data_IF_492896502907
#
_entry.id   IF_492896502907
#
_cell.length_a   1.000
_cell.length_b   1.000
_cell.length_c   1.000
_cell.angle_alpha   90.00
_cell.angle_beta   90.00
_cell.angle_gamma   90.00
#
_symmetry.space_group_name_H-M   'P 1'
#
loop_
_entity.id
_entity.type
_entity.pdbx_description
1 polymer ?
#
# COMPACT_ATOMS: atom_id res chain seq x y z
N UNK A 1 -46.11 49.32 -79.82
CA UNK A 1 -44.49 49.92 -79.88
C UNK A 1 -44.52 49.78 -78.18
N UNK A 2 -44.07 48.75 -78.07
CA UNK A 2 -43.54 47.68 -76.70
C UNK A 2 -41.64 47.88 -76.64
N UNK A 3 -41.99 48.26 -75.51
CA UNK A 3 -40.72 48.26 -74.96
C UNK A 3 -39.89 47.22 -74.32
N UNK A 4 -38.62 46.51 -74.48
CA UNK A 4 -38.48 45.34 -73.69
C UNK A 4 -37.49 46.09 -72.01
N UNK A 5 -38.18 45.94 -71.46
CA UNK A 5 -37.71 46.34 -69.87
C UNK A 5 -37.01 44.77 -69.66
N UNK A 6 -35.82 44.52 -69.18
CA UNK A 6 -35.71 43.23 -68.52
C UNK A 6 -34.39 42.42 -69.12
N UNK A 7 -33.04 42.64 -68.42
CA UNK A 7 -32.27 42.05 -68.96
C UNK A 7 -30.99 42.12 -67.67
N UNK A 8 -31.14 43.92 -67.02
CA UNK A 8 -29.69 44.20 -66.39
C UNK A 8 -29.81 43.64 -65.02
N UNK A 9 -31.03 43.24 -64.29
CA UNK A 9 -31.26 43.36 -62.97
C UNK A 9 -30.45 41.50 -62.54
N UNK A 10 -30.67 40.70 -63.40
CA UNK A 10 -30.23 39.72 -63.07
C UNK A 10 -29.01 39.33 -62.83
N UNK A 11 -28.14 39.88 -63.91
CA UNK A 11 -26.73 39.72 -63.81
C UNK A 11 -26.22 40.68 -62.82
N UNK A 12 -26.48 41.63 -62.32
CA UNK A 12 -26.02 42.36 -61.05
C UNK A 12 -26.22 41.73 -59.92
N UNK A 13 -26.94 41.08 -59.64
CA UNK A 13 -27.68 40.51 -58.16
C UNK A 13 -26.58 39.05 -58.24
N UNK A 14 -26.12 38.45 -59.43
CA UNK A 14 -25.74 37.40 -59.42
C UNK A 14 -24.08 37.62 -58.89
N UNK A 15 -23.34 38.56 -59.52
CA UNK A 15 -22.14 39.49 -59.43
C UNK A 15 -22.43 39.53 -57.23
N UNK A 16 -23.16 40.24 -57.44
CA UNK A 16 -23.12 40.66 -55.97
C UNK A 16 -23.03 39.62 -54.76
N UNK A 17 -23.67 38.64 -55.36
CA UNK A 17 -23.84 37.71 -54.34
C UNK A 17 -22.88 36.63 -54.17
N UNK A 18 -21.84 36.57 -55.44
CA UNK A 18 -20.64 35.99 -55.63
C UNK A 18 -19.53 36.05 -55.20
N UNK A 19 -19.63 37.87 -55.10
CA UNK A 19 -18.49 38.50 -54.54
C UNK A 19 -18.77 38.26 -52.61
N UNK A 20 -19.94 38.81 -52.24
CA UNK A 20 -20.17 38.30 -51.01
C UNK A 20 -19.82 37.09 -50.42
N UNK A 21 -20.38 35.64 -50.90
CA UNK A 21 -19.72 34.06 -51.42
C UNK A 21 -18.60 34.03 -51.00
N UNK A 22 -17.21 34.88 -51.77
CA UNK A 22 -16.19 34.80 -51.59
C UNK A 22 -15.30 35.46 -50.69
N UNK A 23 -15.93 36.25 -50.25
CA UNK A 23 -15.42 37.35 -48.81
C UNK A 23 -15.77 36.35 -47.67
N UNK A 24 -16.83 35.01 -47.26
CA UNK A 24 -17.22 34.45 -46.43
C UNK A 24 -16.18 32.93 -46.26
N UNK A 25 -15.18 32.82 -47.52
CA UNK A 25 -14.50 31.89 -47.78
C UNK A 25 -13.15 32.62 -47.57
N UNK A 26 -12.52 33.46 -46.53
CA UNK A 26 -11.58 33.93 -46.41
C UNK A 26 -11.32 32.74 -45.41
N UNK A 27 -10.04 32.23 -45.06
CA UNK A 27 -9.41 31.13 -44.02
C UNK A 27 -9.20 32.47 -42.89
N UNK A 28 -9.72 32.28 -41.77
CA UNK A 28 -8.95 32.95 -40.49
C UNK A 28 -8.02 32.53 -40.59
N UNK A 29 -6.89 33.28 -41.17
CA UNK A 29 -5.62 32.79 -40.91
C UNK A 29 -5.24 33.76 -39.37
N UNK A 30 -5.38 32.97 -38.62
CA UNK A 30 -5.02 33.16 -37.17
C UNK A 30 -3.40 33.63 -37.12
N UNK A 31 -3.47 34.42 -36.98
CA UNK A 31 -1.30 34.51 -37.36
C UNK A 31 -1.35 34.65 -35.91
N UNK A 32 -0.82 33.28 -35.59
CA UNK A 32 0.30 32.97 -34.68
C UNK A 32 1.12 33.86 -34.21
N UNK A 33 1.43 34.66 -33.74
CA UNK A 33 2.28 35.41 -33.18
C UNK A 33 2.82 34.88 -32.46
N UNK A 34 4.11 34.99 -32.81
CA UNK A 34 5.48 34.07 -32.33
C UNK A 34 5.51 34.54 -31.14
N UNK A 35 5.29 33.44 -29.86
CA UNK A 35 5.19 33.80 -28.23
C UNK A 35 6.57 34.70 -28.54
N UNK A 36 6.79 35.49 -27.16
CA UNK A 36 8.10 36.26 -27.11
C UNK A 36 8.61 35.45 -26.64
N UNK A 37 9.94 35.06 -26.95
CA UNK A 37 11.23 33.96 -26.62
C UNK A 37 10.69 34.59 -24.41
N UNK A 38 10.99 33.33 -24.15
CA UNK A 38 10.03 33.24 -22.78
C UNK A 38 11.10 32.19 -21.89
N UNK A 39 10.83 32.07 -20.63
CA UNK A 39 11.63 30.54 -19.60
C UNK A 39 10.16 29.64 -19.72
N UNK A 40 10.76 27.97 -19.38
CA UNK A 40 9.75 27.35 -19.30
C UNK A 40 9.89 26.50 -18.56
N UNK A 41 9.31 26.09 -17.48
CA UNK A 41 9.98 24.58 -16.54
C UNK A 41 8.55 23.44 -17.03
N UNK A 42 9.01 22.33 -17.05
CA UNK A 42 8.30 21.25 -17.04
C UNK A 42 8.85 20.22 -16.36
N UNK A 43 8.09 19.08 -16.49
CA UNK A 43 8.68 18.12 -15.56
C UNK A 43 8.90 16.30 -17.07
N UNK A 44 9.76 15.80 -17.02
CA UNK A 44 10.09 14.47 -17.52
C UNK A 44 9.26 13.52 -17.73
N UNK A 45 7.98 13.15 -17.72
CA UNK A 45 7.33 12.15 -17.24
C UNK A 45 7.91 10.62 -17.65
N UNK A 46 7.46 9.44 -16.92
CA UNK A 46 7.86 8.17 -16.80
C UNK A 46 7.47 7.83 -18.33
N UNK A 47 8.36 7.24 -19.27
CA UNK A 47 7.64 6.72 -20.67
C UNK A 47 7.32 7.37 -21.31
N UNK A 48 7.59 9.09 -21.89
CA UNK A 48 6.72 10.51 -22.27
C UNK A 48 5.54 10.43 -21.87
N UNK A 49 4.99 10.06 -21.46
CA UNK A 49 2.78 9.92 -20.81
C UNK A 49 3.15 10.73 -19.59
N UNK A 50 2.52 11.87 -19.64
CA UNK A 50 2.22 12.11 -18.43
C UNK A 50 0.61 11.94 -17.53
N UNK A 51 0.00 10.88 -18.12
CA UNK A 51 -1.07 9.87 -17.74
C UNK A 51 -0.42 9.27 -16.86
N UNK A 52 1.02 8.63 -16.80
CA UNK A 52 1.76 8.01 -16.36
C UNK A 52 1.99 8.34 -14.68
N UNK A 53 1.60 8.22 -13.67
CA UNK A 53 2.10 8.65 -12.16
C UNK A 53 3.70 7.86 -12.11
N UNK A 54 4.52 8.65 -11.29
CA UNK A 54 5.29 8.48 -10.76
C UNK A 54 5.38 7.44 -9.21
N UNK A 55 5.81 6.09 -9.43
CA UNK A 55 5.38 5.29 -9.00
C UNK A 55 6.38 5.23 -7.95
N UNK A 56 6.06 5.29 -6.48
CA UNK A 56 7.37 5.52 -5.39
C UNK A 56 7.49 3.34 -5.17
N UNK A 57 9.03 3.47 -4.29
CA UNK A 57 9.40 2.14 -4.06
C UNK A 57 8.86 2.08 -2.73
N UNK A 58 8.83 0.51 -2.40
CA UNK A 58 8.33 0.05 -1.33
C UNK A 58 8.87 0.96 0.35
N UNK A 59 10.46 1.69 -0.64
CA UNK A 59 10.23 2.12 0.85
C UNK A 59 10.25 4.03 0.70
N UNK A 60 9.30 4.11 0.09
CA UNK A 60 8.47 5.73 0.12
C UNK A 60 9.59 6.64 -1.23
N UNK A 61 10.11 6.42 -1.67
CA UNK A 61 11.70 7.33 -2.21
C UNK A 61 10.78 7.03 -3.86
N UNK A 62 11.28 8.37 -4.27
CA UNK A 62 11.04 8.45 -6.11
C UNK A 62 11.89 8.95 -6.23
N UNK A 63 12.92 9.36 -7.83
CA UNK A 63 13.24 10.24 -8.44
C UNK A 63 12.64 11.12 -9.62
N UNK A 64 12.02 12.13 -9.52
CA UNK A 64 12.10 13.07 -10.54
C UNK A 64 12.52 13.80 -11.38
N UNK A 65 12.59 13.78 -12.55
CA UNK A 65 13.71 14.92 -13.75
C UNK A 65 13.03 15.68 -14.04
N UNK A 66 13.13 16.83 -13.84
CA UNK A 66 12.55 18.00 -14.54
C UNK A 66 13.16 19.28 -15.21
N UNK A 67 12.67 19.93 -16.44
CA UNK A 67 14.31 20.98 -16.83
C UNK A 67 13.28 22.60 -16.58
N UNK A 68 14.21 23.00 -16.65
CA UNK A 68 14.08 24.88 -17.24
C UNK A 68 14.74 25.37 -18.48
N UNK A 69 13.70 25.09 -19.52
CA UNK A 69 14.43 25.94 -20.59
C UNK A 69 14.64 27.52 -20.61
N UNK A 70 15.46 27.90 -20.90
CA UNK A 70 15.34 29.48 -21.33
C UNK A 70 15.71 29.93 -22.58
N UNK A 71 14.41 30.10 -23.33
CA UNK A 71 14.40 30.84 -24.87
C UNK A 71 14.96 32.29 -25.02
N UNK A 72 15.51 33.14 -23.65
CA UNK A 72 15.57 34.29 -23.22
C UNK A 72 17.11 34.82 -24.18
N UNK A 73 17.52 36.12 -24.88
CA UNK A 73 18.69 36.21 -24.86
C UNK A 73 19.13 36.51 -23.41
N UNK A 74 19.09 36.64 -22.67
CA UNK A 74 19.93 36.77 -21.48
C UNK A 74 19.82 35.31 -20.10
N UNK A 75 20.94 35.02 -19.58
CA UNK A 75 21.03 33.79 -18.59
C UNK A 75 19.56 34.48 -17.66
N UNK A 76 18.88 33.27 -16.86
CA UNK A 76 17.96 33.86 -16.13
C UNK A 76 18.45 32.79 -14.96
N UNK A 77 17.69 33.63 -13.64
CA UNK A 77 17.82 32.72 -12.64
C UNK A 77 16.77 32.62 -11.85
N UNK A 78 16.39 31.52 -11.64
CA UNK A 78 15.00 30.64 -10.78
C UNK A 78 15.40 30.15 -9.43
N UNK A 79 14.51 30.31 -8.78
CA UNK A 79 14.19 30.14 -7.11
C UNK A 79 13.06 29.22 -7.70
N UNK A 80 13.07 27.83 -6.75
CA UNK A 80 12.60 26.79 -6.81
C UNK A 80 11.61 26.42 -5.32
N UNK A 81 10.76 26.07 -5.83
CA UNK A 81 9.62 25.50 -4.74
C UNK A 81 8.95 24.27 -5.14
N UNK A 82 9.13 23.08 -3.88
CA UNK A 82 8.17 22.33 -4.29
C UNK A 82 7.32 21.84 -3.11
N UNK A 83 5.98 21.50 -3.36
CA UNK A 83 4.94 20.74 -2.95
C UNK A 83 4.48 19.36 -2.78
N UNK A 84 4.58 18.24 -1.95
CA UNK A 84 5.12 17.28 -1.80
C UNK A 84 3.79 16.71 -0.67
N UNK A 85 3.07 15.27 -1.39
CA UNK A 85 1.96 14.75 -0.60
C UNK A 85 2.54 13.88 -0.08
N UNK A 86 1.46 13.45 0.85
CA UNK A 86 1.79 12.03 1.90
C UNK A 86 2.59 12.42 2.79
N UNK A 87 2.92 13.89 3.06
CA UNK A 87 4.01 14.49 4.37
C UNK A 87 5.17 13.99 3.97
N UNK A 88 5.77 13.61 3.09
CA UNK A 88 7.10 13.11 2.06
C UNK A 88 7.91 14.53 2.30
N UNK A 89 9.27 13.99 2.52
CA UNK A 89 10.40 14.80 2.11
C UNK A 89 10.74 15.06 1.35
N UNK A 90 11.98 15.85 0.85
CA UNK A 90 12.29 16.46 -0.56
C UNK A 90 13.58 16.70 -0.44
N UNK A 91 14.79 16.70 -1.97
CA UNK A 91 16.58 17.09 -2.11
C UNK A 91 15.93 17.42 -3.39
N UNK A 92 16.44 19.01 -3.84
CA UNK A 92 16.35 19.42 -4.79
C UNK A 92 17.07 20.55 -4.91
N UNK A 93 17.21 21.11 -5.90
CA UNK A 93 18.13 22.48 -6.21
C UNK A 93 16.94 23.84 -5.61
N UNK A 94 17.56 24.45 -5.06
CA UNK A 94 17.14 26.10 -4.05
C UNK A 94 16.72 27.04 -5.15
N UNK A 95 17.85 26.85 -5.71
CA UNK A 95 17.86 28.31 -6.54
C UNK A 95 19.32 27.55 -7.91
N UNK A 96 19.01 28.27 -9.01
CA UNK A 96 20.02 27.98 -10.18
C UNK A 96 19.58 28.97 -11.84
N UNK A 97 20.73 28.64 -11.96
CA UNK A 97 20.98 30.29 -13.78
C UNK A 97 21.07 29.67 -14.42
N UNK A 98 20.37 29.30 -15.30
CA UNK A 98 20.39 29.11 -16.87
C UNK A 98 20.29 29.84 -18.35
N UNK A 99 21.89 29.50 -18.56
CA UNK A 99 22.35 30.39 -19.77
C UNK A 99 21.23 30.91 -20.91
N UNK A 100 21.70 31.93 -21.29
CA UNK A 100 20.59 32.29 -22.58
C UNK A 100 21.01 30.97 -23.92
N UNK A 101 19.63 30.64 -24.30
CA UNK A 101 19.11 29.61 -25.14
C UNK A 101 19.19 28.63 -24.32
N UNK A 102 19.74 28.12 -23.23
CA UNK A 102 20.09 26.53 -22.84
C UNK A 102 18.76 26.19 -21.77
N UNK A 103 18.89 24.74 -22.17
CA UNK A 103 17.93 23.62 -21.05
C UNK A 103 19.37 23.49 -20.19
N UNK A 104 18.44 23.39 -19.07
CA UNK A 104 19.19 22.57 -18.08
C UNK A 104 18.12 21.67 -17.28
N UNK A 105 18.48 20.30 -16.96
CA UNK A 105 17.50 19.57 -16.68
C UNK A 105 18.05 19.21 -14.69
N UNK A 106 17.15 19.08 -14.22
CA UNK A 106 17.41 18.81 -12.81
C UNK A 106 16.47 17.39 -11.97
N UNK A 107 16.91 17.10 -10.81
CA UNK A 107 16.61 16.04 -10.06
C UNK A 107 16.16 16.25 -9.09
N UNK A 108 14.73 16.23 -8.71
CA UNK A 108 14.11 16.06 -7.33
C UNK A 108 14.24 14.53 -6.54
N UNK A 109 14.30 14.62 -5.42
CA UNK A 109 14.17 13.52 -5.20
C UNK A 109 13.58 13.98 -3.97
N UNK A 110 12.45 12.39 -3.89
CA UNK A 110 11.45 12.40 -3.00
C UNK A 110 11.25 11.26 -2.16
N UNK A 111 11.59 11.67 -0.36
CA UNK A 111 11.72 10.36 0.27
C UNK A 111 10.97 10.29 1.56
N UNK A 112 10.97 9.69 2.67
CA UNK A 112 10.50 9.51 4.12
C UNK A 112 8.91 9.95 3.91
N UNK A 113 8.15 8.72 2.39
CA UNK A 113 6.93 8.54 2.70
C UNK A 113 6.35 7.51 2.90
N UNK A 114 5.62 7.38 4.23
CA UNK A 114 4.95 6.01 4.65
C UNK A 114 3.96 5.16 3.84
N UNK A 115 4.65 4.64 3.09
CA UNK A 115 3.78 3.70 1.59
C UNK A 115 2.48 3.14 2.46
N UNK A 116 3.28 2.10 3.67
CA UNK A 116 2.01 1.50 4.47
C UNK A 116 1.02 2.29 5.25
N UNK A 117 0.96 3.28 5.61
CA UNK A 117 -0.07 3.84 6.12
C UNK A 117 -1.05 4.87 5.35
N UNK A 118 -0.93 4.80 3.77
CA UNK A 118 -1.56 5.06 2.99
C UNK A 118 -2.17 3.61 1.76
N UNK A 119 -3.42 3.89 1.66
CA UNK A 119 -4.07 2.57 0.75
C UNK A 119 -3.45 2.60 -0.87
N UNK A 120 -3.37 1.26 -1.14
CA UNK A 120 -2.71 0.73 -2.16
C UNK A 120 -3.47 1.64 -3.54
N UNK A 121 -2.09 1.85 -4.45
CA UNK A 121 -2.85 2.67 -5.55
C UNK A 121 -3.52 4.06 -5.34
N UNK A 122 -3.14 4.19 -4.30
CA UNK A 122 -3.88 6.14 -4.50
C UNK A 122 -2.91 6.81 -4.79
N UNK A 123 -3.29 7.97 -5.78
CA UNK A 123 -2.36 8.91 -6.43
C UNK A 123 -2.81 10.70 -5.56
N UNK A 124 -1.65 10.75 -5.64
CA UNK A 124 -1.78 12.22 -5.19
C UNK A 124 -0.54 13.46 -5.99
N UNK A 125 -1.13 14.38 -6.39
CA UNK A 125 -0.52 15.46 -6.79
C UNK A 125 0.66 16.25 -6.26
N UNK A 126 1.41 16.40 -6.91
CA UNK A 126 3.17 17.09 -6.53
C UNK A 126 3.07 18.33 -7.44
N UNK A 127 3.98 19.72 -7.05
CA UNK A 127 4.26 20.58 -7.65
C UNK A 127 5.34 20.66 -7.92
N UNK A 128 6.14 21.54 -8.97
CA UNK A 128 6.98 21.86 -8.69
C UNK A 128 7.45 23.48 -9.47
N UNK A 129 7.19 24.78 -8.35
CA UNK A 129 6.91 25.67 -9.02
C UNK A 129 8.76 26.65 -9.25
N UNK A 130 8.94 27.05 -10.23
CA UNK A 130 10.08 28.04 -10.45
C UNK A 130 9.70 29.54 -10.47
N UNK A 131 10.48 30.39 -9.65
CA UNK A 131 10.31 31.67 -9.20
C UNK A 131 11.91 32.54 -10.12
N UNK A 132 10.85 33.14 -11.23
CA UNK A 132 12.31 34.06 -12.23
C UNK A 132 12.87 35.00 -10.95
N UNK A 133 13.90 35.32 -10.81
CA UNK A 133 14.43 36.55 -9.49
C UNK A 133 15.06 37.30 -10.08
N UNK A 134 15.84 37.03 -11.34
CA UNK A 134 16.70 38.10 -12.16
C UNK A 134 16.42 37.66 -13.65
N UNK A 135 17.17 38.86 -14.54
CA UNK A 135 17.45 38.69 -16.09
C UNK A 135 18.80 39.04 -16.15
N UNK A 136 19.88 38.33 -15.98
CA UNK A 136 21.25 39.09 -16.32
C UNK A 136 21.58 39.17 -14.82
N UNK A 137 21.62 40.66 -15.04
CA UNK A 137 22.28 40.93 -13.46
C UNK A 137 21.02 42.21 -12.87
N UNK A 138 19.57 42.01 -13.62
CA UNK A 138 18.76 43.00 -13.15
C UNK A 138 17.62 41.96 -12.73
N UNK A 139 17.41 42.50 -11.70
CA UNK A 139 16.64 41.56 -10.58
C UNK A 139 15.07 42.03 -10.88
N UNK A 140 14.03 40.65 -10.69
CA UNK A 140 12.61 41.18 -11.72
C UNK A 140 11.48 41.84 -10.44
N UNK A 141 11.23 42.88 -10.82
CA UNK A 141 10.57 43.39 -9.59
C UNK A 141 9.29 42.95 -9.02
N UNK A 142 8.92 41.93 -10.42
CA UNK A 142 7.06 41.40 -10.64
C UNK A 142 7.52 40.04 -10.16
N UNK A 143 6.98 39.15 -9.73
CA UNK A 143 7.38 37.48 -9.85
C UNK A 143 6.88 36.90 -11.31
N UNK A 144 7.49 36.28 -12.00
CA UNK A 144 7.49 35.64 -12.98
C UNK A 144 7.57 34.26 -12.92
N UNK A 145 6.51 33.43 -12.35
CA UNK A 145 6.41 32.04 -11.98
C UNK A 145 6.12 30.89 -13.17
N UNK A 146 6.28 30.39 -13.37
CA UNK A 146 6.19 28.53 -13.37
C UNK A 146 5.94 27.57 -12.86
N UNK A 147 4.99 26.71 -13.39
CA UNK A 147 4.56 25.43 -11.84
C UNK A 147 4.21 24.21 -13.23
N UNK A 148 4.94 22.89 -12.89
CA UNK A 148 4.33 22.13 -13.11
C UNK A 148 3.69 21.08 -12.14
N UNK A 149 3.43 20.06 -12.55
CA UNK A 149 2.43 19.34 -11.93
C UNK A 149 2.72 17.58 -12.35
N UNK A 150 2.95 17.19 -11.20
CA UNK A 150 2.52 15.20 -11.68
C UNK A 150 2.03 14.11 -10.45
N UNK A 151 1.70 13.28 -11.05
CA UNK A 151 1.09 12.23 -9.45
C UNK A 151 2.11 11.54 -9.35
N UNK A 152 2.00 11.37 -7.53
CA UNK A 152 2.98 9.96 -6.95
C UNK A 152 1.68 9.12 -6.58
N UNK A 153 2.13 7.36 -7.04
CA UNK A 153 1.62 6.70 -6.78
C UNK A 153 2.20 5.84 -5.47
N UNK A 154 1.16 5.57 -5.00
CA UNK A 154 1.41 4.64 -3.55
C UNK A 154 1.71 3.22 -4.12
N UNK A 155 2.41 2.18 -4.22
CA UNK A 155 2.68 1.05 -4.94
C UNK A 155 1.63 -0.09 -4.12
N UNK A 156 1.14 -0.97 -4.43
CA UNK A 156 0.59 -2.36 -3.68
C UNK A 156 1.58 -2.84 -3.11
N UNK A 157 1.47 -2.89 -1.94
CA UNK A 157 2.33 -4.11 -0.62
C UNK A 157 1.46 -5.03 0.17
N UNK A 158 2.05 -6.28 -0.33
CA UNK A 158 1.46 -7.64 -0.37
C UNK A 158 2.46 -7.99 1.32
N UNK A 159 2.07 -7.96 2.43
CA UNK A 159 2.82 -8.57 3.57
C UNK A 159 2.36 -9.17 4.75
N UNK A 160 2.18 -10.48 4.77
CA UNK A 160 1.61 -11.11 6.02
C UNK A 160 2.56 -11.51 6.85
N UNK A 161 2.17 -11.56 8.33
CA UNK A 161 2.97 -11.56 9.62
C UNK A 161 1.82 -12.90 10.45
N UNK A 162 2.78 -13.79 11.03
CA UNK A 162 2.15 -15.01 11.60
C UNK A 162 2.51 -14.92 12.70
N UNK A 163 1.93 -15.47 13.86
CA UNK A 163 2.43 -15.97 14.87
C UNK A 163 1.53 -17.08 15.58
N UNK A 164 2.11 -17.90 16.35
CA UNK A 164 1.61 -19.06 16.93
C UNK A 164 1.60 -18.90 18.59
N UNK A 165 0.48 -19.09 19.36
CA UNK A 165 0.28 -18.86 20.86
C UNK A 165 1.39 -19.96 21.56
N UNK A 166 1.74 -19.59 22.53
CA UNK A 166 3.12 -20.16 23.20
C UNK A 166 2.02 -21.33 24.01
N UNK A 167 2.35 -22.74 24.16
CA UNK A 167 1.53 -23.70 25.59
C UNK A 167 1.67 -23.19 26.75
N UNK A 168 0.43 -23.60 27.52
CA UNK A 168 0.58 -23.13 28.56
C UNK A 168 1.30 -23.82 29.47
N UNK A 169 1.22 -25.31 29.28
CA UNK A 169 2.69 -25.82 29.70
C UNK A 169 2.80 -27.30 28.92
N UNK A 170 3.43 -28.13 29.34
CA UNK A 170 3.41 -29.38 28.30
C UNK A 170 2.18 -30.26 28.19
N UNK A 171 2.11 -31.02 27.25
CA UNK A 171 0.84 -31.78 27.14
C UNK A 171 1.21 -33.24 27.58
N UNK A 172 0.11 -34.31 27.76
CA UNK A 172 0.19 -35.70 27.64
C UNK A 172 0.51 -36.52 26.55
N UNK A 173 0.77 -37.81 26.56
CA UNK A 173 1.00 -38.60 25.51
C UNK A 173 -0.79 -38.55 25.28
N UNK A 174 -0.93 -38.91 24.08
CA UNK A 174 -2.63 -39.40 24.24
C UNK A 174 -3.47 -38.49 24.49
N UNK A 175 -3.16 -37.04 24.37
CA UNK A 175 -4.03 -36.31 24.91
C UNK A 175 -3.99 -34.86 23.23
N UNK A 176 -4.36 -33.61 23.89
CA UNK A 176 -4.69 -32.66 22.57
C UNK A 176 -4.82 -31.68 23.07
N UNK A 177 -3.89 -30.57 22.38
CA UNK A 177 -3.72 -29.41 22.78
C UNK A 177 -3.99 -28.36 21.56
N UNK A 178 -4.42 -26.97 21.77
CA UNK A 178 -4.68 -26.16 21.24
C UNK A 178 -4.16 -25.03 21.48
N UNK A 179 -3.52 -24.46 20.31
CA UNK A 179 -2.62 -23.28 19.85
C UNK A 179 -3.36 -21.77 18.95
N UNK A 180 -3.17 -21.22 19.24
CA UNK A 180 -3.86 -20.12 17.93
C UNK A 180 -2.85 -19.22 17.18
N UNK A 181 -3.24 -19.57 15.93
CA UNK A 181 -2.77 -19.17 14.82
C UNK A 181 -2.82 -18.09 14.65
N UNK A 182 -2.28 -16.44 14.52
CA UNK A 182 -2.83 -14.97 14.64
C UNK A 182 -1.71 -14.89 13.14
N UNK A 183 -2.86 -14.44 12.08
CA UNK A 183 -2.11 -13.92 10.82
C UNK A 183 -2.42 -12.41 10.59
N UNK A 184 -1.13 -11.43 10.60
CA UNK A 184 -1.87 -10.03 10.58
C UNK A 184 -1.49 -9.56 9.02
N UNK A 185 -1.99 -8.33 8.59
CA UNK A 185 -1.32 -7.79 7.06
C UNK A 185 -0.60 -6.45 7.55
N UNK A 186 0.72 -7.04 7.22
CA UNK A 186 1.42 -5.32 7.50
C UNK A 186 1.36 -4.59 6.33
N UNK A 187 0.98 -5.06 5.48
CA UNK A 187 0.86 -4.55 3.38
C UNK A 187 -0.38 -3.55 3.91
N UNK A 188 -0.60 -2.60 2.65
CA UNK A 188 -1.58 -1.71 2.75
C UNK A 188 -2.61 -1.77 1.68
N UNK A 189 -2.51 -3.19 1.58
CA UNK A 189 -3.96 -3.55 0.31
C UNK A 189 -4.39 -5.11 1.02
N UNK A 190 -5.78 -5.27 0.64
CA UNK A 190 -6.46 -6.52 1.41
C UNK A 190 -5.94 -7.50 0.39
N UNK A 191 -5.66 -8.51 1.32
CA UNK A 191 -4.79 -9.72 0.84
C UNK A 191 -5.25 -11.24 1.59
N UNK A 192 -4.98 -12.22 1.18
CA UNK A 192 -5.33 -13.61 1.67
C UNK A 192 -4.16 -14.68 1.91
N UNK A 193 -4.20 -15.65 2.42
CA UNK A 193 -3.32 -16.88 2.56
C UNK A 193 -3.38 -17.44 1.20
N UNK A 194 -2.23 -17.55 0.72
CA UNK A 194 -2.64 -18.30 -0.72
C UNK A 194 -1.90 -19.81 -0.58
N UNK A 195 -1.30 -20.22 0.29
CA UNK A 195 -1.00 -21.52 0.77
C UNK A 195 -0.59 -21.51 2.29
N UNK A 196 -0.91 -22.84 3.51
CA UNK A 196 -0.49 -23.33 4.60
C UNK A 196 0.45 -24.64 4.10
N UNK A 197 0.98 -24.45 4.80
CA UNK A 197 2.55 -25.60 4.91
C UNK A 197 2.30 -25.63 6.33
N UNK A 198 2.36 -26.75 7.42
CA UNK A 198 2.35 -27.14 8.74
C UNK A 198 3.45 -28.31 8.60
N UNK A 199 4.93 -28.25 9.67
CA UNK A 199 5.55 -29.06 9.62
C UNK A 199 6.23 -29.57 11.14
N UNK A 200 6.28 -30.67 11.84
CA UNK A 200 6.58 -30.98 12.70
C UNK A 200 8.18 -31.84 12.54
N UNK A 201 8.95 -32.03 13.64
CA UNK A 201 9.88 -33.11 13.86
C UNK A 201 9.68 -33.98 14.78
N UNK A 202 8.61 -34.57 15.20
CA UNK A 202 7.87 -35.34 16.09
C UNK A 202 7.05 -36.18 15.06
N UNK A 203 7.47 -37.77 14.61
CA UNK A 203 6.47 -38.94 14.02
C UNK A 203 5.73 -39.36 14.74
N UNK A 204 5.24 -39.13 16.01
CA UNK A 204 3.51 -39.46 16.36
C UNK A 204 3.13 -38.44 17.08
N UNK A 205 3.49 -36.91 16.42
CA UNK A 205 2.41 -35.89 16.52
C UNK A 205 1.62 -35.66 15.20
N UNK A 206 0.65 -35.13 15.42
CA UNK A 206 -0.23 -34.79 14.08
C UNK A 206 -0.60 -33.45 14.49
N UNK A 207 -1.15 -32.83 13.59
CA UNK A 207 -1.89 -31.66 13.54
C UNK A 207 -2.60 -31.62 12.98
N UNK A 208 -3.87 -30.44 12.81
CA UNK A 208 -5.29 -30.10 12.10
C UNK A 208 -4.97 -29.09 11.03
N UNK A 209 -5.86 -29.16 10.26
CA UNK A 209 -5.29 -28.19 8.74
C UNK A 209 -5.38 -26.91 9.48
N UNK A 210 -5.13 -25.72 8.94
CA UNK A 210 -5.65 -24.40 8.81
C UNK A 210 -6.13 -23.67 7.51
N UNK A 211 -6.79 -24.82 6.84
CA UNK A 211 -7.27 -24.08 5.39
C UNK A 211 -8.34 -22.87 5.74
N UNK A 212 -8.95 -22.73 6.94
CA UNK A 212 -10.00 -21.68 7.03
C UNK A 212 -9.26 -20.69 6.97
N UNK A 213 -7.87 -20.27 7.03
CA UNK A 213 -7.15 -19.22 6.83
C UNK A 213 -6.82 -18.28 4.99
N UNK A 214 -6.70 -19.96 4.24
CA UNK A 214 -6.94 -19.57 2.59
C UNK A 214 -8.40 -19.18 2.36
N UNK A 215 -9.52 -19.21 3.07
CA UNK A 215 -10.71 -18.92 2.45
C UNK A 215 -11.20 -17.40 3.08
N UNK A 216 -10.52 -16.62 3.63
CA UNK A 216 -10.69 -15.45 4.67
C UNK A 216 -10.06 -13.76 3.44
N UNK A 217 -10.17 -13.07 3.54
CA UNK A 217 -10.02 -11.68 3.42
C UNK A 217 -8.75 -11.21 4.58
N UNK A 218 -8.21 -10.66 4.09
CA UNK A 218 -6.95 -10.52 5.66
C UNK A 218 -7.04 -8.64 5.23
N UNK A 219 -8.14 -7.53 5.86
CA UNK A 219 -7.58 -6.15 6.53
C UNK A 219 -6.77 -5.94 7.18
N UNK A 220 -6.35 -6.29 8.62
CA UNK A 220 -5.67 -6.44 9.86
C UNK A 220 -5.44 -7.60 9.81
N UNK A 221 -6.27 -8.56 10.54
CA UNK A 221 -5.67 -10.00 10.95
C UNK A 221 -7.11 -10.77 11.04
N UNK A 222 -6.46 -12.48 10.93
CA UNK A 222 -7.45 -13.23 11.47
C UNK A 222 -6.62 -13.84 12.24
N UNK A 223 -7.33 -15.27 12.94
CA UNK A 223 -7.32 -16.40 13.58
C UNK A 223 -7.33 -17.38 13.73
N UNK A 224 -7.01 -18.78 13.78
CA UNK A 224 -7.50 -20.11 13.17
C UNK A 224 -6.59 -20.81 14.39
N UNK A 225 -7.72 -22.22 15.40
CA UNK A 225 -7.01 -22.56 16.40
C UNK A 225 -6.05 -23.97 15.67
N UNK A 226 -4.81 -24.15 15.97
CA UNK A 226 -4.24 -25.43 15.64
C UNK A 226 -4.19 -26.42 16.87
N UNK A 227 -4.80 -27.56 16.23
CA UNK A 227 -4.73 -28.42 17.25
C UNK A 227 -4.00 -30.14 16.94
N UNK A 228 -3.18 -29.74 18.07
CA UNK A 228 -2.29 -30.83 17.78
C UNK A 228 -2.35 -31.86 19.12
N UNK A 229 -2.15 -33.51 18.25
CA UNK A 229 -2.41 -34.76 18.96
C UNK A 229 -1.07 -35.40 19.18
N UNK A 230 -0.65 -35.57 20.16
CA UNK A 230 -0.01 -36.56 20.53
C UNK A 230 -0.60 -38.15 20.59
N UNK A 231 0.35 -38.53 20.07
CA UNK A 231 -0.38 -40.63 19.80
C UNK A 231 0.34 -40.94 21.46
N UNK A 232 -0.50 -41.84 21.90
CA UNK A 232 -0.78 -42.50 23.14
C UNK A 232 1.13 -42.85 23.25
N UNK A 233 1.54 -43.69 22.25
CA UNK A 233 2.96 -44.66 22.40
C UNK A 233 3.96 -43.36 22.04
N UNK A 234 3.72 -41.60 22.47
CA UNK A 234 4.60 -40.37 21.77
C UNK A 234 5.95 -41.09 23.32
N UNK A 235 6.50 -40.45 22.82
CA UNK A 235 7.83 -40.33 23.76
C UNK A 235 7.88 -39.38 24.73
N UNK A 236 8.68 -39.13 25.56
CA UNK A 236 8.66 -37.70 26.34
C UNK A 236 9.63 -37.28 25.41
N UNK A 237 9.29 -35.98 24.81
CA UNK A 237 9.79 -35.00 23.94
C UNK A 237 9.70 -33.62 23.54
N UNK A 238 10.56 -32.96 23.71
CA UNK A 238 10.04 -31.46 23.05
C UNK A 238 10.11 -31.59 21.39
N UNK A 239 9.11 -31.18 20.72
CA UNK A 239 8.60 -31.09 19.44
C UNK A 239 9.06 -29.34 18.82
N UNK A 240 8.92 -29.49 18.19
CA UNK A 240 8.99 -28.30 17.22
C UNK A 240 7.92 -28.12 15.98
N UNK A 241 6.87 -27.09 15.90
CA UNK A 241 5.75 -27.05 15.39
C UNK A 241 5.80 -26.06 14.61
N UNK A 242 6.33 -25.92 13.09
CA UNK A 242 6.16 -24.56 12.15
C UNK A 242 5.24 -24.75 11.52
N UNK A 243 4.50 -23.27 11.22
CA UNK A 243 3.72 -23.17 10.30
C UNK A 243 3.94 -21.62 8.73
N UNK A 244 3.79 -22.61 7.84
CA UNK A 244 4.22 -21.35 6.87
C UNK A 244 3.40 -20.93 5.80
N UNK A 245 3.01 -19.70 5.80
CA UNK A 245 2.15 -19.25 4.81
C UNK A 245 2.60 -18.47 3.47
N UNK A 246 1.86 -18.47 2.38
CA UNK A 246 2.57 -17.41 1.65
C UNK A 246 1.17 -16.48 1.38
N UNK A 247 1.56 -15.39 0.93
CA UNK A 247 0.72 -14.03 0.20
C UNK A 247 -0.03 -14.41 -0.96
N UNK A 248 -1.26 -14.58 -1.06
CA UNK A 248 -1.77 -14.73 -2.21
C UNK A 248 -1.91 -12.75 -3.05
N UNK A 249 -1.90 -12.10 -2.48
CA UNK A 249 -1.45 -10.83 -3.67
C UNK A 249 -0.30 -10.91 -4.05
N UNK A 250 0.55 -11.08 -2.94
CA UNK A 250 2.16 -11.17 -4.15
C UNK A 250 2.49 -12.23 -5.04
N UNK A 251 1.88 -13.05 -5.11
CA UNK A 251 1.81 -14.48 -5.82
C UNK A 251 0.65 -14.07 -6.94
N UNK A 252 -0.18 -13.69 -7.28
CA UNK A 252 -0.86 -12.82 -8.17
C UNK A 252 -0.08 -12.05 -9.23
N UNK A 253 0.50 -10.77 -8.02
CA UNK A 253 1.57 -10.01 -8.59
C UNK A 253 2.48 -10.96 -9.30
N UNK A 254 3.15 -11.78 -9.74
CA UNK A 254 4.18 -12.10 -9.89
C UNK A 254 5.46 -12.12 -8.94
N UNK A 255 5.07 -11.94 -7.67
CA UNK A 255 6.55 -11.71 -6.37
C UNK A 255 5.59 -12.94 -5.41
N UNK A 256 6.93 -13.12 -3.87
CA UNK A 256 6.70 -14.36 -3.39
C UNK A 256 6.34 -12.96 -2.09
N UNK A 257 5.77 -13.41 -1.31
CA UNK A 257 5.85 -13.29 0.11
C UNK A 257 5.48 -14.12 1.36
N UNK A 258 6.48 -14.69 2.05
CA UNK A 258 6.36 -15.84 2.59
C UNK A 258 6.70 -15.11 4.10
N UNK A 259 5.97 -15.94 5.01
CA UNK A 259 5.84 -15.66 6.39
C UNK A 259 5.57 -17.06 7.36
N UNK A 260 6.41 -17.30 8.31
CA UNK A 260 6.77 -18.52 9.28
C UNK A 260 6.95 -18.09 10.79
N UNK A 261 6.39 -19.04 11.50
CA UNK A 261 6.41 -18.94 12.60
C UNK A 261 6.68 -20.38 13.52
N UNK A 262 7.66 -20.73 14.40
CA UNK A 262 7.48 -21.92 15.11
C UNK A 262 7.28 -21.96 16.91
N UNK A 263 6.90 -22.99 17.47
CA UNK A 263 6.38 -23.31 18.66
C UNK A 263 6.61 -24.58 19.01
N UNK A 264 7.77 -24.30 20.13
CA UNK A 264 7.86 -25.44 20.95
C UNK A 264 7.13 -26.87 22.21
N UNK A 265 6.54 -27.62 21.54
CA UNK A 265 5.31 -28.20 21.86
C UNK A 265 6.43 -29.37 23.27
N UNK A 266 6.45 -29.53 24.55
CA UNK A 266 6.63 -30.61 25.26
C UNK A 266 5.74 -31.85 25.71
N UNK A 267 5.82 -32.68 24.69
CA UNK A 267 4.91 -33.97 25.40
C UNK A 267 5.85 -35.33 26.40
N UNK A 268 5.05 -34.90 27.67
CA UNK A 268 5.18 -36.05 29.03
C UNK A 268 4.07 -37.43 28.70
N UNK A 269 4.64 -38.20 29.29
CA UNK A 269 4.09 -39.30 29.59
C UNK A 269 2.69 -38.81 30.63
N UNK A 270 1.50 -39.78 30.29
CA UNK A 270 0.57 -39.85 30.86
C UNK A 270 0.87 -39.80 32.39
N UNK A 271 0.20 -39.33 33.47
CA UNK A 271 0.70 -39.20 35.13
C UNK A 271 0.03 -40.66 35.22
N UNK A 272 1.09 -41.19 35.95
CA UNK A 272 1.26 -42.60 36.45
C UNK A 272 0.63 -42.24 37.88
N UNK A 273 -1.03 -42.53 38.16
CA UNK A 273 -1.65 -42.67 39.22
C UNK A 273 -0.72 -43.89 40.27
N UNK A 274 -0.17 -43.53 40.76
CA UNK A 274 0.33 -44.24 42.05
C UNK A 274 -0.33 -44.77 42.83
N UNK A 275 -1.15 -46.00 42.37
CA UNK A 275 -2.27 -46.84 43.43
C UNK A 275 -1.09 -46.60 44.52
N UNK A 276 -1.51 -46.03 45.68
CA UNK A 276 -1.34 -46.06 47.32
C UNK A 276 -0.93 -47.61 47.55
N UNK A 277 0.45 -47.56 48.05
CA UNK A 277 0.28 -49.59 48.11
C UNK A 277 -0.05 -49.74 49.51
N UNK A 278 -1.04 -48.84 49.86
CA UNK A 278 -1.62 -49.49 51.17
C UNK A 278 -2.89 -49.70 51.33
N UNK A 279 -3.89 -50.09 50.21
CA UNK A 279 -4.90 -50.10 50.35
C UNK A 279 -5.71 -51.56 50.45
N UNK A 280 -4.41 -52.22 51.48
CA UNK A 280 -4.94 -53.97 51.35
C UNK A 280 -6.18 -53.70 52.84
N UNK A 281 -7.00 -53.34 52.62
CA UNK A 281 -8.02 -53.20 53.63
C UNK A 281 -9.14 -53.52 53.41
N UNK A 282 -10.23 -54.19 52.79
CA UNK A 282 -11.73 -54.69 53.46
C UNK A 282 -13.28 -53.58 53.22
N UNK A 283 -13.68 -53.71 52.39
CA UNK A 283 -15.17 -53.95 52.65
C UNK A 283 -16.13 -53.77 51.79
N UNK A 284 -16.83 -54.70 50.99
CA UNK A 284 -17.88 -54.54 50.12
C UNK A 284 -18.74 -53.23 50.45
N UNK A 285 -19.34 -52.36 49.59
CA UNK A 285 -20.59 -51.81 50.12
C UNK A 285 -20.50 -50.14 49.47
N UNK A 286 -20.96 -50.05 48.72
CA UNK A 286 -21.80 -48.97 48.30
C UNK A 286 -21.47 -48.30 46.65
N UNK A 287 -21.74 -48.61 45.25
CA UNK A 287 -21.75 -47.46 44.49
C UNK A 287 -22.18 -46.35 44.45
N UNK A 288 -20.95 -45.64 44.71
CA UNK A 288 -21.61 -43.52 44.78
C UNK A 288 -20.92 -43.65 43.27
N UNK A 289 -21.50 -42.95 42.28
CA UNK A 289 -21.15 -41.67 41.18
C UNK A 289 -20.56 -41.33 41.50
N UNK A 290 -19.07 -41.14 41.27
CA UNK A 290 -18.42 -39.86 42.08
C UNK A 290 -18.37 -38.90 40.25
N UNK A 291 -18.96 -38.15 39.84
CA UNK A 291 -18.77 -36.82 39.01
C UNK A 291 -17.84 -36.03 38.86
N UNK A 292 -16.66 -36.77 38.71
CA UNK A 292 -15.43 -36.01 38.28
C UNK A 292 -15.44 -34.60 37.79
N UNK A 293 -15.63 -33.58 38.29
CA UNK A 293 -15.66 -32.39 38.09
C UNK A 293 -14.51 -31.66 37.15
N UNK A 294 -14.57 -31.56 36.14
CA UNK A 294 -13.60 -31.10 35.05
C UNK A 294 -13.62 -29.82 35.84
N UNK A 295 -12.20 -29.48 36.16
CA UNK A 295 -11.84 -28.08 35.91
C UNK A 295 -11.62 -27.17 34.86
N UNK A 296 -11.96 -26.99 34.28
CA UNK A 296 -12.16 -25.95 33.15
C UNK A 296 -11.21 -24.58 33.68
N UNK A 297 -10.21 -24.33 32.38
CA UNK A 297 -9.59 -23.33 32.91
C UNK A 297 -10.73 -22.19 32.94
N UNK A 298 -10.58 -20.82 33.72
CA UNK A 298 -11.45 -19.71 33.32
C UNK A 298 -10.68 -18.80 32.11
N UNK A 299 -11.63 -18.85 30.92
CA UNK A 299 -11.29 -17.75 29.55
C UNK A 299 -11.39 -16.78 29.86
N UNK A 300 -11.94 -16.05 31.24
CA UNK A 300 -12.70 -15.35 31.22
C UNK A 300 -12.33 -13.91 31.48
N UNK A 301 -10.86 -13.99 32.28
CA UNK A 301 -9.89 -12.91 32.15
C UNK A 301 -8.96 -11.96 31.36
N UNK A 302 -8.86 -12.62 30.33
CA UNK A 302 -7.90 -11.99 29.09
C UNK A 302 -8.52 -11.63 28.19
N UNK A 303 -9.78 -11.60 28.03
CA UNK A 303 -10.91 -11.20 27.00
C UNK A 303 -11.57 -9.57 27.51
N UNK A 304 -10.98 -9.72 29.29
CA UNK A 304 -11.58 -8.40 29.14
C UNK A 304 -10.71 -7.42 29.49
N UNK A 305 -9.98 -7.72 29.51
CA UNK A 305 -8.46 -6.76 29.40
C UNK A 305 -8.44 -6.12 27.98
N UNK A 306 -7.94 -6.95 27.20
CA UNK A 306 -8.29 -6.81 25.36
C UNK A 306 -9.35 -5.62 25.19
N UNK A 307 -10.32 -5.40 25.44
CA UNK A 307 -11.58 -5.10 25.37
C UNK A 307 -10.99 -3.67 26.15
N UNK A 308 -10.68 -3.56 26.91
CA UNK A 308 -10.97 -2.32 27.79
C UNK A 308 -9.90 -1.39 26.98
N UNK A 309 -8.58 -2.11 26.52
CA UNK A 309 -7.11 -1.55 25.57
C UNK A 309 -7.81 -0.86 24.40
N UNK A 310 -8.65 -1.81 23.72
CA UNK A 310 -9.72 -1.09 22.21
C UNK A 310 -10.86 0.15 22.91
N UNK A 311 -11.09 0.08 23.52
CA UNK A 311 -11.88 1.34 24.29
C UNK A 311 -11.21 2.60 24.71
N UNK A 312 -10.28 1.98 24.78
CA UNK A 312 -9.22 3.64 25.44
C UNK A 312 -8.93 4.51 24.40
N UNK A 313 -8.42 3.20 23.07
CA UNK A 313 -7.42 4.05 21.97
C UNK A 313 -8.91 4.89 21.31
N UNK A 314 -10.08 4.70 21.16
CA UNK A 314 -11.20 5.08 20.28
C UNK A 314 -11.59 6.24 20.87
N UNK A 315 -11.05 6.73 22.15
CA UNK A 315 -11.49 8.22 23.38
C UNK A 315 -10.70 9.23 22.95
N UNK A 316 -9.27 8.92 22.15
CA UNK A 316 -8.60 10.09 22.35
C UNK A 316 -8.49 11.19 20.53
N UNK A 317 -9.88 10.73 19.96
CA UNK A 317 -9.81 11.69 18.72
C UNK A 317 -10.69 12.22 18.30
N UNK A 318 -11.49 13.01 19.81
CA UNK A 318 -12.53 13.87 19.87
C UNK A 318 -12.45 14.80 20.63
N UNK A 319 -11.43 15.53 20.61
CA UNK A 319 -11.50 17.32 20.96
C UNK A 319 -10.50 17.97 20.78
N UNK A 320 -10.33 18.15 19.13
CA UNK A 320 -10.03 19.86 18.85
C UNK A 320 -10.76 20.39 17.64
#
# INVERSE_FOLDING_TARGET
>A
MQCPTGGLSLKVGVIVTSIALLCMLSPIVSSQQPEPPGWELGIEYPQEDEDNPFKLSSTGTVSVSFFVSNNELLPITVDFEYEIPFEGEYDGPESETIGAGNNKTFTLAISGINVRDNPAETTEEFSITGLLVSRGSVPQPIPDSRSSTGDLLIPTIYDLEISISEPVGPMNSGSEMTLQVLVGNLGNAVDRVGSVEISDNCPLLTTSSLDELTSRDIQNGISSPLVITASQSHPQRNCEVEVVISSNGATNSGGSAIASDSVRVTVEPPPVNEEDPNDQGGNEGDMIDEVVSSNLPNVGVFLTVFMILISASIKTDRDD
#
